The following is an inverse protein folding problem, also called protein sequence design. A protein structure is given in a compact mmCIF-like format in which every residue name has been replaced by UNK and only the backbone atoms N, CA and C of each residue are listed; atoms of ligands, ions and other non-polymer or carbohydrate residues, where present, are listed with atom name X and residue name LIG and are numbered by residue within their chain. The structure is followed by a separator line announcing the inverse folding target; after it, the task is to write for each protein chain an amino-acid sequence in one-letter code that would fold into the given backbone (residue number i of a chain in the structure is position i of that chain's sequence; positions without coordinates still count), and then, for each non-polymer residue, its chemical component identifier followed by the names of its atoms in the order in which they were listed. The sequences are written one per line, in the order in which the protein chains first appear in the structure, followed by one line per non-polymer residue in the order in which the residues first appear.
data_IF_055918716607
#
_entry.id   IF_055918716607
#
_cell.length_a   1.000
_cell.length_b   1.000
_cell.length_c   1.000
_cell.angle_alpha   90.00
_cell.angle_beta   90.00
_cell.angle_gamma   90.00
#
_symmetry.space_group_name_H-M   'P 1'
#
loop_
_entity.id
_entity.type
_entity.pdbx_description
1 polymer ?
#
# COMPACT_ATOMS: atom_id res chain seq x y z
N UNK A 1 -20.47 7.05 -18.99
CA UNK A 1 -20.40 6.14 -20.28
C UNK A 1 -19.54 6.43 -21.27
N UNK A 2 -19.71 7.81 -21.89
CA UNK A 2 -19.05 8.73 -22.75
C UNK A 2 -17.67 9.15 -23.01
N UNK A 3 -17.58 9.30 -21.31
CA UNK A 3 -16.09 9.45 -20.99
C UNK A 3 -15.28 8.12 -20.99
N UNK A 4 -15.85 7.03 -20.26
CA UNK A 4 -14.86 5.48 -20.21
C UNK A 4 -15.02 5.21 -21.73
N UNK A 5 -15.79 5.28 -22.99
CA UNK A 5 -15.59 5.03 -23.87
C UNK A 5 -13.91 6.34 -24.62
N UNK A 6 -14.13 7.42 -24.15
CA UNK A 6 -13.43 8.31 -24.87
C UNK A 6 -12.03 7.68 -24.40
N UNK A 7 -11.79 7.26 -22.92
CA UNK A 7 -10.66 6.91 -22.42
C UNK A 7 -10.24 5.56 -22.93
N UNK A 8 -11.00 4.71 -23.29
CA UNK A 8 -10.52 3.35 -24.00
C UNK A 8 -10.33 3.59 -25.48
N UNK A 9 -10.77 4.41 -26.18
CA UNK A 9 -10.21 5.04 -27.29
C UNK A 9 -9.08 5.35 -27.33
N UNK A 10 -8.56 6.34 -26.51
CA UNK A 10 -7.27 7.22 -26.43
C UNK A 10 -6.58 6.26 -25.94
N UNK A 11 -7.02 5.51 -25.05
CA UNK A 11 -5.70 4.33 -24.62
C UNK A 11 -5.14 2.93 -25.67
N UNK A 12 -5.92 2.76 -26.36
CA UNK A 12 -5.83 2.02 -28.09
C UNK A 12 -5.01 3.07 -28.54
N UNK A 13 -5.47 4.36 -29.07
CA UNK A 13 -4.72 5.06 -30.46
C UNK A 13 -3.10 5.51 -29.81
N UNK A 14 -3.01 5.44 -28.01
CA UNK A 14 -1.92 5.49 -27.83
C UNK A 14 -1.06 4.61 -27.45
N UNK A 15 -0.62 3.59 -27.52
CA UNK A 15 -0.63 2.35 -26.83
C UNK A 15 -0.17 2.50 -25.78
N UNK A 16 -1.13 2.68 -24.75
CA UNK A 16 -0.91 3.15 -23.48
C UNK A 16 -1.69 1.72 -22.46
N UNK A 17 -0.95 1.85 -21.24
CA UNK A 17 -1.93 0.60 -20.68
C UNK A 17 -2.38 1.79 -18.90
N UNK A 18 -3.34 1.51 -18.93
CA UNK A 18 -3.66 1.92 -17.39
C UNK A 18 -3.63 1.44 -15.92
N UNK A 19 -2.90 1.58 -15.52
CA UNK A 19 -2.82 0.85 -13.85
C UNK A 19 -3.52 2.27 -13.06
N UNK A 20 -4.30 0.74 -11.94
CA UNK A 20 -4.77 1.29 -10.91
C UNK A 20 -4.17 0.72 -9.48
N UNK A 21 -3.64 1.32 -8.96
CA UNK A 21 -3.82 1.15 -6.79
C UNK A 21 -4.97 0.55 -6.49
N UNK A 22 -4.79 -0.58 -5.49
CA UNK A 22 -6.14 -0.98 -4.97
C UNK A 22 -6.87 -0.30 -4.59
N UNK A 23 -6.14 1.22 -4.07
CA UNK A 23 -7.11 2.06 -2.67
C UNK A 23 -7.49 3.08 -3.84
N UNK A 24 -7.88 3.41 -5.44
CA UNK A 24 -8.52 3.69 -6.02
C UNK A 24 -10.06 3.77 -6.02
N UNK A 25 -10.82 4.87 -6.18
CA UNK A 25 -11.87 4.97 -6.18
C UNK A 25 -12.75 3.50 -7.29
N UNK A 26 -13.56 3.04 -7.09
CA UNK A 26 -14.41 1.74 -8.01
C UNK A 26 -14.33 2.21 -9.61
N UNK A 27 -14.70 3.44 -10.25
CA UNK A 27 -14.99 3.94 -11.56
C UNK A 27 -13.65 3.54 -11.85
N UNK A 28 -12.15 4.19 -11.50
CA UNK A 28 -10.86 4.11 -11.67
C UNK A 28 -9.97 3.15 -11.56
N UNK A 29 -10.92 1.98 -10.61
CA UNK A 29 -10.33 0.59 -10.84
C UNK A 29 -11.00 -0.09 -11.78
N UNK A 30 -12.33 -0.01 -12.08
CA UNK A 30 -13.25 -0.74 -13.54
C UNK A 30 -12.12 -0.47 -14.89
N UNK A 31 -11.76 0.90 -15.18
CA UNK A 31 -11.47 1.23 -16.35
C UNK A 31 -9.66 0.80 -16.20
N UNK A 32 -9.30 0.52 -15.68
CA UNK A 32 -7.57 0.21 -15.58
C UNK A 32 -7.34 -1.09 -15.98
N UNK A 33 -6.47 -1.72 -16.88
CA UNK A 33 -6.05 -3.20 -17.46
C UNK A 33 -5.58 -3.44 -16.06
N UNK A 34 -5.06 -3.25 -15.47
CA UNK A 34 -4.08 -3.88 -13.90
C UNK A 34 -4.58 -3.16 -12.83
N UNK A 35 -5.06 -3.77 -12.32
CA UNK A 35 -5.37 -3.23 -10.26
C UNK A 35 -4.43 -3.41 -9.58
N UNK A 36 -3.54 -3.59 -8.54
CA UNK A 36 -2.36 -3.81 -7.76
C UNK A 36 -2.44 -3.18 -6.69
N UNK A 37 -1.28 -3.88 -5.75
CA UNK A 37 -0.39 -3.16 -5.09
C UNK A 37 0.42 -2.03 -5.68
N UNK A 38 2.00 -1.66 -5.14
CA UNK A 38 2.69 -0.42 -6.10
C UNK A 38 3.30 -1.27 -6.45
N UNK A 39 4.03 -2.28 -6.15
CA UNK A 39 5.40 -3.39 -6.46
C UNK A 39 4.68 -3.99 -7.64
N UNK A 40 3.22 -4.83 -7.51
CA UNK A 40 2.76 -5.75 -8.23
C UNK A 40 2.56 -4.61 -9.81
N UNK A 41 2.14 -3.56 -10.07
CA UNK A 41 1.51 -2.87 -10.55
C UNK A 41 3.00 -2.04 -11.05
N UNK A 42 4.14 -1.96 -10.87
CA UNK A 42 4.91 -1.30 -11.36
C UNK A 42 6.17 -2.37 -12.21
N UNK A 43 5.81 -3.87 -11.65
CA UNK A 43 6.12 -5.31 -12.37
C UNK A 43 5.71 -5.13 -13.17
N UNK A 44 4.08 -4.58 -13.63
CA UNK A 44 3.33 -4.82 -14.91
C UNK A 44 3.67 -3.85 -15.68
N UNK A 45 3.96 -2.69 -15.10
CA UNK A 45 4.70 -1.49 -15.90
C UNK A 45 5.89 -2.12 -16.88
N UNK A 46 6.71 -2.85 -16.60
CA UNK A 46 7.74 -3.17 -16.76
C UNK A 46 7.73 -4.26 -17.87
N UNK A 47 6.79 -5.48 -17.80
CA UNK A 47 6.39 -6.09 -18.73
C UNK A 47 5.30 -5.87 -19.56
N UNK A 48 4.85 -4.95 -20.04
CA UNK A 48 3.73 -4.41 -20.74
C UNK A 48 4.77 -4.02 -21.96
N UNK A 49 3.96 -4.16 -23.36
CA UNK A 49 4.39 -3.83 -24.54
C UNK A 49 3.93 -2.64 -24.83
N UNK A 50 3.13 -1.69 -24.02
CA UNK A 50 2.56 -0.42 -24.23
C UNK A 50 3.69 0.78 -24.03
N UNK A 51 3.66 1.42 -24.90
CA UNK A 51 4.83 2.61 -24.84
C UNK A 51 4.29 3.74 -23.56
N UNK A 52 2.92 3.64 -22.99
CA UNK A 52 2.65 4.60 -22.34
C UNK A 52 2.20 3.69 -21.15
N UNK A 53 1.91 4.75 -19.96
CA UNK A 53 1.64 4.25 -18.61
C UNK A 53 0.80 5.02 -18.02
N UNK A 54 0.00 4.96 -18.15
CA UNK A 54 -1.18 6.10 -16.77
C UNK A 54 -1.15 5.48 -15.91
N UNK A 55 -0.33 5.99 -14.59
CA UNK A 55 -0.58 5.11 -13.08
C UNK A 55 -1.51 6.21 -12.71
N UNK A 56 -2.66 5.24 -11.75
CA UNK A 56 -3.76 5.36 -11.39
C UNK A 56 -3.07 5.06 -9.98
N UNK A 57 -2.91 6.27 -9.31
CA UNK A 57 -2.06 6.20 -7.90
C UNK A 57 -1.63 7.36 -7.05
N UNK A 58 -0.39 7.10 -6.43
CA UNK A 58 0.32 8.47 -5.73
C UNK A 58 2.08 8.71 -6.65
N UNK A 59 2.18 10.11 -6.37
CA UNK A 59 3.66 10.01 -6.75
C UNK A 59 4.24 9.12 -6.71
N UNK A 60 5.17 8.78 -5.79
CA UNK A 60 6.17 7.98 -5.89
C UNK A 60 5.47 6.59 -6.07
N UNK A 61 4.21 6.13 -6.42
CA UNK A 61 4.49 4.70 -7.52
C UNK A 61 4.88 5.26 -9.28
N UNK A 62 4.23 6.24 -9.28
CA UNK A 62 4.41 6.72 -10.56
C UNK A 62 6.27 6.66 -11.26
N UNK A 63 7.02 7.10 -10.00
CA UNK A 63 8.56 7.24 -10.00
C UNK A 63 8.63 5.74 -10.21
N UNK A 64 8.44 5.01 -9.18
CA UNK A 64 8.89 3.68 -9.64
C UNK A 64 8.82 2.72 -10.32
N UNK A 65 7.53 3.20 -11.35
CA UNK A 65 6.86 2.56 -12.40
C UNK A 65 7.91 3.16 -13.28
N UNK A 66 8.65 4.28 -13.55
CA UNK A 66 9.14 5.24 -14.39
C UNK A 66 10.63 4.39 -14.11
N UNK A 67 11.32 4.47 -12.97
CA UNK A 67 12.73 3.66 -12.45
C UNK A 67 12.46 2.29 -13.19
N UNK A 68 11.56 1.50 -13.02
CA UNK A 68 11.87 -0.18 -13.58
C UNK A 68 11.10 0.17 -15.13
N UNK A 69 10.84 1.45 -15.78
CA UNK A 69 10.91 1.07 -17.02
C UNK A 69 11.48 2.67 -17.73
N UNK A 70 12.73 2.58 -17.77
CA UNK A 70 13.04 4.15 -18.28
C UNK A 70 12.87 4.43 -19.30
N UNK A 71 12.21 3.47 -20.64
CA UNK A 71 12.20 4.13 -22.14
C UNK A 71 10.73 3.97 -22.09
N UNK A 72 9.92 3.77 -21.09
CA UNK A 72 8.26 4.03 -21.20
C UNK A 72 8.07 5.29 -20.42
N UNK A 73 7.00 6.14 -21.44
CA UNK A 73 6.33 7.76 -20.64
C UNK A 73 5.40 7.24 -19.15
N UNK A 74 5.85 7.35 -18.84
CA UNK A 74 4.88 7.54 -17.59
C UNK A 74 4.16 8.79 -17.02
N UNK A 75 2.70 8.55 -16.43
CA UNK A 75 1.75 9.56 -16.51
C UNK A 75 1.21 9.52 -15.29
N UNK A 76 1.30 10.17 -14.83
CA UNK A 76 0.07 10.18 -13.35
C UNK A 76 -0.74 11.33 -13.65
N UNK A 77 -2.28 10.99 -13.32
CA UNK A 77 -3.72 11.65 -13.93
C UNK A 77 -3.45 13.48 -13.44
N UNK A 78 -2.86 13.71 -12.38
CA UNK A 78 -3.09 14.68 -11.32
C UNK A 78 -1.87 14.77 -10.56
N UNK A 79 -0.90 15.57 -10.56
CA UNK A 79 0.53 16.16 -9.75
C UNK A 79 0.26 15.72 -8.63
N UNK A 80 -0.68 16.18 -7.90
CA UNK A 80 -0.84 16.97 -6.48
C UNK A 80 -1.23 15.49 -5.84
N UNK A 81 -1.68 14.47 -6.47
CA UNK A 81 -1.49 13.42 -5.68
C UNK A 81 -0.18 12.35 -4.86
N UNK A 82 -0.25 13.05 -3.51
CA UNK A 82 0.65 12.76 -2.84
C UNK A 82 0.40 11.87 -2.26
N UNK A 83 1.88 11.91 -1.33
CA UNK A 83 1.38 10.48 0.07
C UNK A 83 1.97 11.31 1.22
N UNK A 84 1.54 11.85 2.37
CA UNK A 84 2.03 11.98 3.20
C UNK A 84 2.96 11.06 4.19
N UNK A 85 3.35 10.30 3.99
CA UNK A 85 3.78 8.93 4.18
C UNK A 85 5.71 9.27 3.86
N UNK A 86 4.65 9.27 2.17
CA UNK A 86 6.36 9.14 1.37
C UNK A 86 6.87 10.57 2.02
N UNK A 87 6.40 11.91 1.77
CA UNK A 87 6.71 12.82 2.01
C UNK A 87 6.88 13.15 3.39
N UNK A 88 6.90 12.59 4.55
CA UNK A 88 7.11 12.69 5.48
C UNK A 88 9.40 12.44 6.18
N UNK A 89 9.67 11.18 5.33
CA UNK A 89 11.17 11.61 4.96
C UNK A 89 11.73 12.21 3.83
N UNK A 90 12.66 13.12 4.21
CA UNK A 90 13.87 13.62 2.83
C UNK A 90 14.86 13.14 2.90
N UNK A 91 15.97 13.12 1.63
CA UNK A 91 17.43 13.26 1.62
C UNK A 91 18.06 12.93 3.16
N UNK A 92 17.77 14.60 3.50
CA UNK A 92 18.79 15.26 4.68
C UNK A 92 17.78 14.67 5.90
N UNK A 93 16.47 14.55 5.87
CA UNK A 93 16.57 13.35 7.71
C UNK A 93 17.22 11.75 7.83
N UNK A 94 17.16 11.38 6.18
CA UNK A 94 17.50 10.33 5.97
C UNK A 94 19.34 9.69 6.52
N UNK A 95 19.90 10.62 6.25
CA UNK A 95 21.13 11.06 6.63
C UNK A 95 21.83 11.39 7.21
N UNK A 96 21.39 12.68 8.27
CA UNK A 96 21.00 12.45 9.74
C UNK A 96 20.96 11.64 10.25
N UNK A 97 20.01 10.32 9.58
CA UNK A 97 19.94 9.34 11.04
C UNK A 97 20.81 8.06 10.48
N UNK A 98 21.27 8.22 8.94
CA UNK A 98 22.89 7.19 9.12
C UNK A 98 24.19 7.79 9.79
N UNK A 99 24.19 9.33 9.99
CA UNK A 99 25.02 9.45 11.06
C UNK A 99 24.76 8.86 12.95
N UNK A 100 23.23 8.91 12.94
CA UNK A 100 22.86 8.52 14.71
C UNK A 100 23.66 6.53 14.73
N UNK A 101 23.52 6.16 13.11
CA UNK A 101 23.38 4.76 13.43
C UNK A 101 24.22 4.23 12.42
N UNK A 102 25.35 4.64 12.08
CA UNK A 102 26.75 4.33 11.44
C UNK A 102 26.86 2.80 10.76
N UNK A 103 26.32 2.05 11.64
CA UNK A 103 26.71 0.64 11.42
C UNK A 103 25.00 -0.09 11.14
N UNK A 104 23.50 0.74 10.72
CA UNK A 104 22.81 -0.04 10.08
C UNK A 104 22.46 0.11 8.69
N UNK A 105 21.79 -0.96 8.53
CA UNK A 105 21.35 -1.40 7.02
C UNK A 105 20.05 -0.72 6.93
N UNK A 106 20.28 0.10 5.54
CA UNK A 106 18.98 1.13 5.43
C UNK A 106 17.80 0.29 4.54
N UNK A 107 16.82 -0.17 5.26
CA UNK A 107 15.65 -0.11 4.89
C UNK A 107 14.39 0.29 4.85
N UNK A 108 14.39 0.92 3.28
CA UNK A 108 12.87 1.97 2.70
C UNK A 108 12.34 1.31 2.18
N UNK A 109 10.82 1.53 3.22
CA UNK A 109 9.44 0.86 2.11
C UNK A 109 9.11 1.90 1.10
N UNK A 110 9.07 1.34 -0.30
CA UNK A 110 8.64 1.82 -1.26
C UNK A 110 7.33 3.25 -1.48
N UNK A 111 6.96 3.87 0.01
CA UNK A 111 6.16 4.48 0.02
C UNK A 111 7.12 5.99 0.56
N UNK A 112 7.87 6.12 0.00
CA UNK A 112 8.87 7.07 0.01
C UNK A 112 9.59 8.05 -1.67
N UNK A 113 10.08 8.91 -1.83
CA UNK A 113 10.47 9.37 -3.29
C UNK A 113 11.65 8.58 -3.88
N UNK A 114 11.85 8.97 -5.20
CA UNK A 114 12.63 8.89 -5.60
C UNK A 114 14.33 8.77 -5.08
N UNK A 115 14.23 9.95 -4.85
CA UNK A 115 15.63 10.37 -4.08
C UNK A 115 16.05 9.52 -2.52
N UNK A 116 15.00 9.36 -1.83
CA UNK A 116 15.15 8.95 -0.92
C UNK A 116 15.53 7.39 -0.86
N UNK A 117 14.77 7.00 -2.12
CA UNK A 117 15.34 5.43 -2.30
C UNK A 117 16.68 5.00 -3.13
N UNK A 118 17.03 6.16 -3.57
CA UNK A 118 18.95 6.16 -4.39
C UNK A 118 19.53 6.37 -3.00
N UNK A 119 19.22 7.00 -1.88
CA UNK A 119 20.09 6.97 -0.87
C UNK A 119 19.94 6.11 0.25
N UNK A 120 18.99 4.73 -0.18
CA UNK A 120 18.83 3.64 0.76
C UNK A 120 19.65 2.56 0.44
N UNK A 121 20.10 1.51 1.20
CA UNK A 121 20.67 -0.21 0.60
C UNK A 121 19.64 -0.72 0.33
N UNK A 122 18.69 -0.82 0.44
CA UNK A 122 17.76 -2.05 -0.32
C UNK A 122 16.06 -1.12 -0.05
N UNK A 123 15.19 -1.33 -0.83
CA UNK A 123 13.65 -0.87 -1.09
C UNK A 123 12.80 -2.45 -0.29
N UNK A 124 11.84 -1.83 -0.05
CA UNK A 124 10.45 -2.99 0.03
C UNK A 124 9.34 -2.70 0.21
N UNK A 125 8.85 -3.54 -0.07
CA UNK A 125 6.51 -3.18 -0.15
C UNK A 125 6.67 -3.59 1.15
N UNK A 126 4.77 -3.58 2.01
CA UNK A 126 4.83 -4.48 2.74
C UNK A 126 4.20 -5.79 2.81
N UNK A 127 4.23 -6.27 1.55
CA UNK A 127 4.57 -7.94 0.79
C UNK A 127 5.65 -8.62 1.38
N UNK A 128 6.67 -8.16 1.11
CA UNK A 128 8.00 -8.33 1.69
C UNK A 128 9.05 -8.18 2.54
N UNK A 129 8.51 -7.31 2.96
CA UNK A 129 9.43 -6.92 4.32
C UNK A 129 9.81 -7.58 5.27
N UNK A 130 9.11 -8.19 5.58
CA UNK A 130 9.98 -9.59 6.48
C UNK A 130 11.10 -10.60 5.83
N UNK A 131 10.76 -10.65 4.60
CA UNK A 131 11.27 -11.31 4.03
C UNK A 131 12.81 -10.62 3.81
N UNK A 132 12.61 -9.52 3.13
CA UNK A 132 14.27 -8.57 2.56
C UNK A 132 14.67 -8.40 4.41
N UNK A 133 14.23 -8.25 5.58
CA UNK A 133 15.05 -7.67 6.39
C UNK A 133 15.39 -9.14 7.24
N UNK A 134 14.67 -9.82 6.72
CA UNK A 134 15.54 -11.26 7.01
C UNK A 134 16.72 -12.00 6.45
N UNK A 135 16.52 -11.48 5.16
CA UNK A 135 18.12 -11.79 4.13
C UNK A 135 19.17 -10.83 4.42
N UNK A 136 19.02 -10.04 5.18
CA UNK A 136 19.98 -9.52 5.60
C UNK A 136 21.14 -9.72 6.29
N UNK A 137 22.58 -9.56 5.59
CA UNK A 137 23.63 -10.47 7.00
C UNK A 137 23.99 -9.57 7.86
N UNK A 138 23.26 -8.06 7.93
CA UNK A 138 23.52 -7.66 9.67
C UNK A 138 21.84 -7.97 10.44
N UNK A 139 22.80 -7.84 11.53
CA UNK A 139 21.29 -7.59 12.38
C UNK A 139 20.91 -6.33 12.55
N UNK A 140 21.50 -5.06 12.52
CA UNK A 140 21.35 -4.05 12.94
C UNK A 140 20.77 -2.99 11.51
N UNK A 141 19.37 -2.66 11.46
CA UNK A 141 18.05 -2.13 10.61
C UNK A 141 17.90 -0.59 10.96
N UNK A 142 17.77 0.13 10.07
CA UNK A 142 17.12 1.32 10.52
C UNK A 142 15.77 1.26 9.31
N UNK A 143 14.43 1.28 9.56
CA UNK A 143 13.42 0.77 8.52
C UNK A 143 12.56 2.17 8.47
N UNK A 144 12.47 2.34 7.58
CA UNK A 144 11.90 3.61 6.70
C UNK A 144 10.88 3.49 6.07
N UNK A 145 9.92 4.57 5.91
CA UNK A 145 9.30 5.76 6.83
C UNK A 145 8.51 5.42 7.72
N UNK A 146 7.68 3.99 7.67
CA UNK A 146 6.37 4.15 8.35
C UNK A 146 6.80 3.02 9.58
N UNK A 147 7.00 3.50 10.95
CA UNK A 147 7.37 2.78 12.36
C UNK A 147 6.16 1.87 12.45
N UNK A 148 4.82 1.88 12.09
CA UNK A 148 3.83 0.38 12.06
C UNK A 148 4.05 -0.61 11.89
N UNK A 149 4.60 -0.49 10.51
CA UNK A 149 5.13 -1.67 9.58
C UNK A 149 6.17 -2.22 9.90
N UNK A 150 7.50 -0.97 10.55
CA UNK A 150 8.57 -1.60 11.26
C UNK A 150 8.29 -2.52 12.30
N UNK A 151 7.49 -2.15 13.46
CA UNK A 151 7.07 -2.74 14.44
C UNK A 151 6.82 -4.25 14.07
N UNK A 152 5.85 -4.12 13.26
CA UNK A 152 4.96 -5.42 12.97
C UNK A 152 6.22 -6.18 12.17
N UNK A 153 7.02 -5.75 11.36
CA UNK A 153 8.12 -7.17 11.10
C UNK A 153 9.07 -7.11 11.89
N UNK A 154 9.58 -5.89 12.86
CA UNK A 154 10.33 -6.45 13.52
C UNK A 154 9.71 -7.42 15.03
N UNK A 155 8.34 -7.39 14.81
CA UNK A 155 7.75 -9.11 15.69
C UNK A 155 7.75 -9.87 15.60
N UNK A 156 8.09 -10.37 13.47
CA UNK A 156 8.60 -11.51 12.56
C UNK A 156 9.80 -11.83 12.76
N UNK A 157 10.99 -10.86 12.93
CA UNK A 157 12.12 -11.29 12.95
C UNK A 157 13.14 -10.34 14.25
N UNK A 158 12.79 -11.29 15.43
CA UNK A 158 12.90 -11.04 16.29
C UNK A 158 14.51 -11.00 17.12
N UNK A 159 15.24 -11.63 16.01
CA UNK A 159 16.42 -11.32 15.89
C UNK A 159 17.31 -10.30 15.43
N UNK A 160 16.79 -9.29 15.10
CA UNK A 160 17.22 -8.36 14.17
C UNK A 160 17.07 -7.13 15.16
N UNK A 161 17.97 -5.82 15.18
CA UNK A 161 18.04 -4.77 16.13
C UNK A 161 17.23 -4.10 14.60
N UNK A 162 15.74 -3.75 15.15
CA UNK A 162 14.82 -2.74 14.04
C UNK A 162 14.80 -0.90 14.79
N UNK A 163 15.42 -0.61 14.50
CA UNK A 163 14.82 1.52 14.56
C UNK A 163 14.21 1.91 13.61
N UNK A 164 13.08 1.71 13.96
CA UNK A 164 12.20 2.80 13.15
C UNK A 164 12.06 4.14 13.54
N UNK A 165 12.01 4.37 11.94
CA UNK A 165 11.77 5.90 12.02
C UNK A 165 10.52 6.28 12.55
N UNK A 166 10.30 7.57 12.71
CA UNK A 166 9.44 8.15 13.07
C UNK A 166 8.20 8.60 12.53
N UNK A 167 7.55 8.52 11.44
CA UNK A 167 6.12 8.89 11.09
C UNK A 167 5.55 7.35 10.40
N UNK A 168 3.97 7.78 9.97
CA UNK A 168 2.98 6.95 9.93
C UNK A 168 2.54 7.25 8.44
N UNK A 169 1.62 6.39 7.96
CA UNK A 169 0.54 6.18 7.06
C UNK A 169 -0.66 6.92 8.03
N UNK A 170 -1.53 8.40 7.63
CA UNK A 170 -2.01 8.44 8.55
C UNK A 170 -3.76 7.76 7.82
N UNK A 171 -4.10 7.08 6.92
CA UNK A 171 -4.83 6.62 6.55
C UNK A 171 -4.97 4.96 7.50
N UNK A 172 -3.56 4.76 7.93
CA UNK A 172 -3.81 3.34 8.49
C UNK A 172 -3.75 4.01 9.83
N UNK A 173 -3.04 4.63 10.57
CA UNK A 173 -2.70 4.97 11.72
C UNK A 173 -4.47 6.19 12.31
N UNK A 174 -5.13 6.67 11.73
CA UNK A 174 -6.69 6.68 12.53
C UNK A 174 -7.27 5.79 12.49
N UNK A 175 -7.00 4.28 12.00
CA UNK A 175 -7.92 3.48 12.75
C UNK A 175 -7.54 3.29 14.14
N UNK A 176 -8.70 2.29 14.54
CA UNK A 176 -8.40 2.58 15.99
C UNK A 176 -9.08 1.17 17.01
N UNK A 177 -8.48 0.24 17.40
CA UNK A 177 -8.78 -0.90 17.95
C UNK A 177 -10.55 -1.15 18.59
N UNK A 178 -10.74 0.10 19.15
CA UNK A 178 -11.83 0.39 19.48
C UNK A 178 -12.99 0.71 18.35
N UNK A 179 -12.65 1.48 17.27
CA UNK A 179 -13.38 1.21 15.94
C UNK A 179 -13.33 0.02 15.17
N UNK A 180 -12.57 -0.73 15.58
CA UNK A 180 -12.42 -2.39 15.23
C UNK A 180 -13.55 -3.32 15.73
N UNK A 181 -13.42 -3.36 17.45
CA UNK A 181 -14.18 -3.76 18.43
C UNK A 181 -15.76 -3.16 18.09
N UNK A 182 -15.75 -2.19 17.90
CA UNK A 182 -17.45 -1.31 17.33
C UNK A 182 -18.12 -2.02 16.29
N UNK A 183 -17.28 -2.47 15.38
CA UNK A 183 -17.59 -3.46 13.91
C UNK A 183 -17.70 -4.78 14.36
N UNK A 184 -16.63 -5.40 15.09
CA UNK A 184 -16.87 -7.00 15.87
C UNK A 184 -18.36 -7.07 16.27
N UNK A 185 -18.63 -6.02 17.23
CA UNK A 185 -19.89 -6.28 17.70
C UNK A 185 -20.69 -6.60 17.23
N UNK A 186 -21.13 -6.09 16.03
CA UNK A 186 -22.01 -6.19 14.95
C UNK A 186 -22.35 -7.37 14.05
N UNK A 187 -20.59 -7.95 13.66
CA UNK A 187 -20.12 -8.71 13.22
C UNK A 187 -19.32 -9.71 14.06
N UNK A 188 -20.03 -10.50 15.15
CA UNK A 188 -18.78 -10.94 15.89
C UNK A 188 -18.28 -12.28 15.63
N UNK A 189 -18.16 -13.23 14.00
CA UNK A 189 -18.09 -13.92 13.57
C UNK A 189 -16.96 -13.34 12.47
N UNK A 190 -16.91 -12.57 12.30
CA UNK A 190 -16.22 -11.77 11.09
C UNK A 190 -15.12 -11.95 11.47
N UNK A 191 -14.07 -12.16 10.38
CA UNK A 191 -12.44 -12.38 10.12
C UNK A 191 -12.09 -11.15 10.06
N UNK A 192 -10.74 -10.69 11.05
CA UNK A 192 -10.42 -9.11 11.05
C UNK A 192 -9.07 -9.79 10.19
N UNK A 193 -8.86 -9.06 9.09
CA UNK A 193 -7.78 -8.89 7.95
C UNK A 193 -7.41 -7.16 7.68
N UNK A 194 -5.90 -7.15 8.81
CA UNK A 194 -5.21 -5.81 8.61
C UNK A 194 -4.01 -6.12 7.56
N UNK A 195 -4.00 -4.32 7.31
CA UNK A 195 -2.36 -3.71 6.82
C UNK A 195 -1.45 -3.82 7.65
N UNK A 196 -0.27 -4.28 7.60
CA UNK A 196 0.66 -4.01 8.82
C UNK A 196 1.15 -2.31 9.18
N UNK A 197 0.64 -1.50 8.39
CA UNK A 197 0.68 -0.27 8.25
C UNK A 197 -0.09 0.43 9.45
N UNK A 198 -0.79 -0.61 9.86
CA UNK A 198 -2.47 -0.14 11.23
C UNK A 198 -1.67 -0.23 12.26
N UNK A 199 -1.60 0.53 13.19
CA UNK A 199 -1.78 0.27 14.55
C UNK A 199 -1.91 -0.42 15.33
N UNK A 200 -0.47 -0.92 16.40
CA UNK A 200 -0.28 -2.39 17.37
C UNK A 200 -1.80 -2.55 17.73
N UNK A 201 -2.12 -2.15 17.93
CA UNK A 201 -3.61 -2.36 18.73
C UNK A 201 -4.90 -3.04 17.99
N UNK A 202 -4.22 -2.65 16.65
CA UNK A 202 -5.39 -3.08 15.43
C UNK A 202 -4.68 -4.60 14.57
N UNK A 203 -3.09 -4.45 14.84
CA UNK A 203 -2.91 -5.48 14.43
C UNK A 203 -2.90 -7.02 15.06
N UNK A 204 -2.98 -6.49 16.57
CA UNK A 204 -2.87 -7.78 17.18
C UNK A 204 -4.32 -8.13 17.62
N UNK A 205 -5.37 -7.14 17.23
CA UNK A 205 -6.69 -7.56 17.38
C UNK A 205 -7.36 -8.55 15.81
N UNK A 206 -6.08 -8.47 14.86
CA UNK A 206 -6.56 -9.05 13.67
C UNK A 206 -6.42 -10.54 13.32
N UNK A 207 -6.83 -10.92 12.69
CA UNK A 207 -7.11 -12.67 12.13
C UNK A 207 -5.83 -12.81 11.27
N UNK A 208 -5.42 -12.24 10.27
CA UNK A 208 -4.26 -11.99 9.55
C UNK A 208 -3.87 -10.62 9.53
N UNK A 209 -2.42 -10.58 9.11
CA UNK A 209 -1.72 -9.42 8.71
C UNK A 209 -1.14 -9.56 7.34
N UNK A 210 -1.38 -8.35 6.25
CA UNK A 210 -1.10 -8.66 4.96
C UNK A 210 -1.25 -7.65 3.89
N UNK A 211 -0.12 -7.41 3.26
CA UNK A 211 -0.45 -6.14 1.89
C UNK A 211 -2.00 -6.57 1.77
N UNK A 212 -1.79 -5.37 0.64
CA UNK A 212 -3.72 -5.48 0.27
C UNK A 212 -3.47 -6.56 -1.24
N UNK A 213 -2.42 -6.87 -1.71
CA UNK A 213 -2.67 -8.61 -2.68
C UNK A 213 -2.50 -9.44 -1.77
N UNK A 214 -2.29 -9.58 -0.48
CA UNK A 214 -2.05 -11.10 0.50
C UNK A 214 -3.62 -10.75 1.16
N UNK A 215 -4.20 -9.49 1.27
CA UNK A 215 -5.70 -9.71 1.69
C UNK A 215 -6.96 -10.60 0.60
N UNK A 216 -6.29 -10.49 -0.81
CA UNK A 216 -7.24 -11.05 -1.46
C UNK A 216 -6.90 -12.67 -1.08
N UNK A 217 -5.60 -12.86 -0.90
CA UNK A 217 -5.56 -14.18 -0.45
C UNK A 217 -5.98 -15.24 0.77
N UNK A 218 -5.88 -14.03 1.61
CA UNK A 218 -6.24 -14.04 2.85
C UNK A 218 -7.91 -15.03 2.91
N UNK A 219 -8.66 -14.27 2.38
CA UNK A 219 -9.80 -14.18 2.66
C UNK A 219 -10.13 -15.67 1.89
N UNK A 220 -9.28 -16.31 0.77
CA UNK A 220 -9.58 -17.64 0.35
C UNK A 220 -9.31 -18.40 1.55
N UNK A 221 -8.40 -18.25 2.31
CA UNK A 221 -8.20 -19.55 3.75
C UNK A 221 -9.10 -19.54 4.42
N UNK A 222 -10.36 -18.78 4.09
CA UNK A 222 -11.50 -18.49 5.14
C UNK A 222 -12.78 -19.00 4.28
N UNK A 223 -12.75 -20.40 3.84
CA UNK A 223 -14.14 -20.61 3.01
C UNK A 223 -15.40 -20.89 3.97
N UNK A 224 -15.61 -21.09 4.69
CA UNK A 224 -16.74 -21.34 5.71
C UNK A 224 -16.73 -19.65 6.28
N UNK A 225 -16.09 -18.94 6.55
CA UNK A 225 -16.31 -17.88 6.47
C UNK A 225 -17.29 -16.58 5.62
N UNK A 226 -18.04 -15.58 6.18
CA UNK A 226 -19.35 -14.85 5.33
C UNK A 226 -18.88 -13.68 5.49
N UNK A 227 -18.40 -13.02 6.56
CA UNK A 227 -17.94 -11.46 7.13
C UNK A 227 -16.46 -11.22 6.88
N UNK A 228 -16.31 -10.22 6.30
CA UNK A 228 -14.52 -9.89 6.49
C UNK A 228 -14.51 -8.46 7.06
N UNK A 229 -14.05 -8.22 8.21
CA UNK A 229 -13.66 -6.60 8.45
C UNK A 229 -12.51 -6.48 8.02
N UNK A 230 -12.43 -5.54 6.93
CA UNK A 230 -10.55 -5.11 6.44
C UNK A 230 -10.99 -3.63 7.36
N UNK A 231 -9.56 -3.52 7.38
CA UNK A 231 -8.59 -2.66 8.35
C UNK A 231 -7.24 -2.14 7.66
N UNK A 232 -8.05 -1.25 6.48
CA UNK A 232 -7.41 -0.59 5.41
C UNK A 232 -8.15 0.08 4.78
N UNK A 233 -7.67 0.63 3.88
CA UNK A 233 -8.57 1.67 2.82
C UNK A 233 -9.49 1.46 2.04
N UNK A 234 -10.40 2.37 2.03
CA UNK A 234 -11.73 1.20 1.94
C UNK A 234 -11.73 1.11 0.23
N UNK A 235 -11.09 1.79 -0.97
CA UNK A 235 -11.00 1.49 -2.14
C UNK A 235 -10.33 -0.22 -2.37
N UNK A 236 -9.89 -1.42 -1.38
CA UNK A 236 -9.58 -2.41 -1.39
C UNK A 236 -11.02 -3.37 -1.16
N UNK A 237 -11.62 -2.99 -0.76
CA UNK A 237 -13.06 -3.54 -0.46
C UNK A 237 -13.55 -3.78 -1.77
N UNK A 238 -13.47 -2.89 -3.31
CA UNK A 238 -13.63 -3.23 -4.26
C UNK A 238 -13.65 -4.52 -4.94
N UNK A 239 -12.11 -4.82 -5.18
CA UNK A 239 -11.43 -5.97 -5.50
C UNK A 239 -11.60 -7.17 -4.49
N UNK A 240 -11.89 -6.80 -3.18
CA UNK A 240 -12.59 -8.41 -2.50
C UNK A 240 -13.86 -8.74 -3.04
N UNK A 241 -14.49 -8.15 -3.42
CA UNK A 241 -15.79 -8.12 -3.69
C UNK A 241 -15.98 -8.78 -4.82
N UNK A 242 -15.05 -7.85 -5.77
CA UNK A 242 -15.02 -9.09 -7.25
C UNK A 242 -14.30 -9.73 -8.05
N UNK A 243 -13.72 -10.20 -6.51
CA UNK A 243 -12.94 -11.56 -6.30
C UNK A 243 -14.23 -12.54 -5.53
N UNK A 244 -14.69 -12.41 -4.22
CA UNK A 244 -15.19 -13.15 -3.65
C UNK A 244 -16.72 -12.62 -3.48
N UNK A 245 -17.52 -12.39 -4.62
CA UNK A 245 -18.58 -11.84 -4.31
C UNK A 245 -19.95 -12.35 -3.52
N UNK A 246 -19.84 -13.40 -3.26
CA UNK A 246 -20.67 -13.94 -2.46
C UNK A 246 -20.65 -13.93 -0.57
N UNK A 247 -19.18 -12.88 -0.37
CA UNK A 247 -18.76 -12.79 0.80
C UNK A 247 -19.25 -11.48 1.07
N UNK A 248 -18.98 -10.87 2.42
CA UNK A 248 -19.27 -9.53 2.48
C UNK A 248 -18.38 -8.89 3.58
N UNK A 249 -18.21 -7.69 2.84
CA UNK A 249 -17.05 -6.90 3.54
C UNK A 249 -16.76 -5.87 3.63
N UNK A 250 -16.83 -5.71 5.20
CA UNK A 250 -17.12 -4.22 6.04
C UNK A 250 -15.78 -3.26 6.26
N UNK A 251 -15.32 -2.28 6.23
CA UNK A 251 -14.66 -1.34 6.75
C UNK A 251 -14.89 -1.34 8.44
N UNK A 252 -13.21 -1.56 9.06
CA UNK A 252 -13.02 -1.17 10.06
C UNK A 252 -13.60 -0.20 10.84
N UNK A 253 -13.46 0.75 9.91
CA UNK A 253 -14.28 1.88 10.53
C UNK A 253 -15.63 2.23 10.65
N UNK A 254 -16.01 0.48 10.42
CA UNK A 254 -17.78 1.07 10.13
C UNK A 254 -18.46 2.20 9.16
N UNK A 255 -19.36 1.87 8.67
CA UNK A 255 -20.04 3.00 7.89
C UNK A 255 -19.91 4.39 7.77
N UNK A 256 -19.01 4.93 8.80
CA UNK A 256 -18.48 6.50 8.48
C UNK A 256 -18.77 6.50 7.24
N UNK A 257 -19.71 7.47 6.63
CA UNK A 257 -20.21 8.32 5.30
C UNK A 257 -18.30 9.22 5.69
N UNK A 258 -17.74 8.29 4.59
CA UNK A 258 -16.39 9.27 5.10
C UNK A 258 -16.46 10.66 4.88
N UNK A 259 -16.35 11.12 6.08
CA UNK A 259 -15.61 12.77 6.45
C UNK A 259 -14.13 12.13 5.37
N UNK A 260 -13.92 11.86 4.38
CA UNK A 260 -12.80 12.00 3.69
C UNK A 260 -12.15 13.33 4.58
N UNK A 261 -11.26 13.08 4.77
CA UNK A 261 -9.99 13.66 5.13
C UNK A 261 -9.46 13.25 3.58
N UNK A 262 -9.08 14.31 3.29
CA UNK A 262 -8.18 14.29 1.69
C UNK A 262 -6.73 13.97 1.83
N UNK A 263 -7.42 12.12 2.03
CA UNK A 263 -5.69 11.53 2.00
C UNK A 263 -5.51 11.59 0.37
N UNK A 264 -4.36 12.17 -0.14
CA UNK A 264 -3.60 12.47 -0.91
C UNK A 264 -3.97 11.07 -2.08
N UNK A 265 -4.64 9.65 -1.34
CA UNK A 265 -5.13 8.79 -2.19
C UNK A 265 -6.45 8.88 -3.03
N UNK A 266 -7.43 9.61 -2.26
CA UNK A 266 -8.65 9.97 -2.69
C UNK A 266 -8.90 11.58 -3.57
N UNK A 267 -7.92 12.14 -4.17
CA UNK A 267 -7.80 13.52 -4.81
C UNK A 267 -7.86 13.22 -6.00
N UNK A 268 -9.38 13.08 -6.99
CA UNK A 268 -9.19 12.98 -8.00
C UNK A 268 -10.60 13.06 -8.26
#
# INVERSE_FOLDING_TARGET
EELIRHIKRLRSEKNAVILAHNYQISPVQDIADFTGDSLGLSLEASRTDADMIVFCGVHFMAESAKVLSPNKQVFLPHLGAGCALADAITVESLEEWRERYPDHTVVTYVNSTAEVKAESDICCTSANAVSVVRSLDTDKVLFTPDKNLARWVAKQVPEKEIVAYDAVCPTHDVLRNASVDRTRRDYPEAIIIAHPECREDVVDAAHEVCSTTGMLDAVGRYPDARTFIIATEEGMIHQLKLRYPDKEFVSADGDRKSTRLNSSHSSI
#
